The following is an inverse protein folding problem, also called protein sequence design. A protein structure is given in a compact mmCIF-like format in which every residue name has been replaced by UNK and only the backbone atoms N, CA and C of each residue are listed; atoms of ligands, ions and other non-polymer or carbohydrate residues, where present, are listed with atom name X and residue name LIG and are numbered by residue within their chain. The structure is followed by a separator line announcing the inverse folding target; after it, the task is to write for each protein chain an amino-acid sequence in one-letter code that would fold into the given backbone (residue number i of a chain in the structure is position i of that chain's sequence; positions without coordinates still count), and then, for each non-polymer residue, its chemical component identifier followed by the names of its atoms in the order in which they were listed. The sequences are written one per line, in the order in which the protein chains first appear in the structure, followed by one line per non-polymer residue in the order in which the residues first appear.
data_IF_637717400984
#
_entry.id   IF_637717400984
#
_cell.length_a   1.000
_cell.length_b   1.000
_cell.length_c   1.000
_cell.angle_alpha   90.00
_cell.angle_beta   90.00
_cell.angle_gamma   90.00
#
_symmetry.space_group_name_H-M   'P 1'
#
loop_
_entity.id
_entity.type
_entity.pdbx_description
1 polymer ?
#
# COMPACT_ATOMS: atom_id res chain seq x y z
N UNK A 1 23.62 17.31 4.79
CA UNK A 1 22.81 16.27 4.19
C UNK A 1 22.63 16.94 2.65
N UNK A 2 23.01 16.40 1.42
CA UNK A 2 21.91 16.59 0.37
C UNK A 2 20.77 16.42 0.73
N UNK A 3 20.13 17.17 0.13
CA UNK A 3 18.58 17.53 0.43
C UNK A 3 17.82 16.29 -0.85
N UNK A 4 18.21 16.09 -2.07
CA UNK A 4 18.03 14.77 -2.55
C UNK A 4 18.58 13.72 -1.64
N UNK A 5 19.37 13.36 -1.33
CA UNK A 5 19.39 12.42 -0.39
C UNK A 5 18.86 12.20 1.01
N UNK A 6 18.34 13.20 1.13
CA UNK A 6 17.08 13.09 2.54
C UNK A 6 16.13 12.66 2.19
N UNK A 7 15.41 12.89 0.73
CA UNK A 7 13.87 12.92 0.34
C UNK A 7 14.36 11.25 -0.65
N UNK A 8 15.39 10.64 -1.15
CA UNK A 8 15.36 9.08 -0.93
C UNK A 8 15.24 8.20 0.20
N UNK A 9 16.07 8.56 1.18
CA UNK A 9 16.15 7.94 2.99
C UNK A 9 14.76 8.29 3.39
N UNK A 10 13.87 9.30 3.00
CA UNK A 10 12.58 9.60 3.08
C UNK A 10 11.57 8.24 2.68
N UNK A 11 11.87 8.19 1.47
CA UNK A 11 11.18 7.52 0.54
C UNK A 11 11.34 5.89 0.49
N UNK A 12 12.87 5.40 0.83
CA UNK A 12 12.92 4.30 1.42
C UNK A 12 11.88 4.11 2.46
N UNK A 13 12.70 5.01 3.53
CA UNK A 13 11.67 4.63 4.72
C UNK A 13 10.52 4.35 4.51
N UNK A 14 9.44 4.89 3.82
CA UNK A 14 8.03 5.16 3.85
C UNK A 14 7.74 3.37 2.64
N UNK A 15 8.80 3.92 1.99
CA UNK A 15 8.67 1.93 1.18
C UNK A 15 9.12 0.46 1.96
N UNK A 16 10.07 0.81 3.16
CA UNK A 16 9.94 -0.51 4.38
C UNK A 16 8.95 -0.53 4.96
N UNK A 17 8.06 0.61 5.76
CA UNK A 17 7.21 0.62 6.55
C UNK A 17 5.92 -0.25 5.80
N UNK A 18 5.67 0.32 4.39
CA UNK A 18 4.45 -0.17 3.99
C UNK A 18 4.76 -1.86 3.51
N UNK A 19 6.15 -1.97 2.90
CA UNK A 19 6.46 -3.44 2.53
C UNK A 19 6.57 -4.55 4.10
N UNK A 20 6.60 -3.91 5.03
CA UNK A 20 6.57 -4.48 6.77
C UNK A 20 5.20 -4.27 6.72
N UNK A 21 4.13 -3.32 6.59
CA UNK A 21 2.43 -3.32 6.81
C UNK A 21 1.58 -4.41 6.36
N UNK A 22 2.46 -4.69 4.91
CA UNK A 22 1.46 -5.77 3.94
C UNK A 22 2.17 -7.37 4.36
N UNK A 23 3.74 -7.23 5.21
CA UNK A 23 3.96 -8.65 5.93
C UNK A 23 3.17 -8.70 6.94
N UNK A 24 3.11 -7.87 7.77
CA UNK A 24 2.34 -7.95 9.31
C UNK A 24 0.78 -8.21 8.73
N UNK A 25 -0.12 -7.47 7.40
CA UNK A 25 -1.25 -8.05 7.12
C UNK A 25 -1.63 -9.56 6.37
N UNK A 26 -0.61 -10.13 5.62
CA UNK A 26 -0.06 -11.34 5.52
C UNK A 26 -0.17 -12.57 6.53
N UNK A 27 0.63 -11.96 7.52
CA UNK A 27 1.09 -12.97 8.76
C UNK A 27 -0.49 -12.59 9.94
N UNK A 28 -0.68 -11.62 9.74
CA UNK A 28 -2.27 -11.49 10.82
C UNK A 28 -3.11 -12.61 10.42
N UNK A 29 -2.91 -12.78 8.92
CA UNK A 29 -4.44 -13.01 8.11
C UNK A 29 -4.25 -14.57 8.23
N UNK A 30 -2.85 -15.11 8.28
CA UNK A 30 -2.57 -16.69 8.39
C UNK A 30 -2.49 -16.92 9.83
N UNK A 31 -2.61 -15.96 10.75
CA UNK A 31 -2.60 -16.44 12.39
C UNK A 31 -1.34 -16.84 12.63
N UNK A 32 0.01 -15.90 11.60
CA UNK A 32 1.22 -16.33 11.98
C UNK A 32 1.85 -15.21 13.17
N UNK A 33 0.88 -13.95 13.05
CA UNK A 33 1.52 -12.92 13.84
C UNK A 33 1.48 -13.10 15.18
N UNK A 34 2.34 -12.90 15.81
CA UNK A 34 2.31 -12.83 17.43
C UNK A 34 1.86 -11.71 18.04
N UNK A 35 0.29 -11.98 18.73
CA UNK A 35 -0.14 -10.86 19.31
C UNK A 35 -0.01 -10.48 20.65
N UNK A 36 1.37 -11.68 21.29
CA UNK A 36 0.88 -11.88 22.56
C UNK A 36 2.33 -10.13 23.29
N UNK A 37 2.23 -9.52 24.22
CA UNK A 37 2.71 -8.53 24.56
C UNK A 37 3.44 -9.02 26.06
N UNK A 38 4.35 -7.96 26.24
CA UNK A 38 4.55 -8.31 27.84
C UNK A 38 3.72 -8.10 29.07
N UNK A 39 3.27 -8.74 29.54
CA UNK A 39 2.37 -9.04 30.75
C UNK A 39 2.59 -7.27 31.40
N UNK A 40 3.56 -6.69 31.23
CA UNK A 40 3.79 -5.17 31.93
C UNK A 40 4.71 -4.51 31.46
N UNK A 41 4.64 -3.38 30.49
CA UNK A 41 5.15 -2.83 30.16
C UNK A 41 6.03 -1.62 30.58
N UNK A 42 7.23 -0.82 31.01
CA UNK A 42 7.25 0.13 31.63
C UNK A 42 8.54 0.68 30.80
N UNK A 43 8.47 2.38 30.56
CA UNK A 43 9.23 3.34 30.11
C UNK A 43 9.14 4.80 30.77
N UNK A 44 10.39 5.29 31.61
CA UNK A 44 10.16 6.14 32.51
C UNK A 44 9.15 6.19 33.54
N UNK A 45 8.75 6.90 33.62
CA UNK A 45 7.32 7.23 34.91
C UNK A 45 5.81 6.08 34.05
N UNK A 46 5.91 5.67 33.00
CA UNK A 46 5.01 5.34 31.95
C UNK A 46 4.99 3.33 32.43
N UNK A 47 3.59 3.08 33.21
CA UNK A 47 3.64 1.52 33.41
C UNK A 47 2.46 1.51 32.11
N UNK A 48 2.47 0.39 31.71
CA UNK A 48 0.97 -0.10 31.36
C UNK A 48 0.75 -1.82 31.12
N UNK A 49 -0.30 -2.41 31.33
CA UNK A 49 -1.05 -3.60 31.97
C UNK A 49 -1.23 -4.38 30.31
N UNK A 50 -1.10 -6.12 30.33
CA UNK A 50 -1.35 -6.50 29.16
C UNK A 50 -2.68 -6.14 28.42
N UNK A 51 -3.45 -6.35 29.72
CA UNK A 51 -5.23 -6.13 28.95
C UNK A 51 -4.91 -4.42 28.50
N UNK A 52 -4.16 -3.69 28.45
CA UNK A 52 -4.55 -1.96 28.22
C UNK A 52 -3.95 -2.00 26.85
N UNK A 53 -2.88 -2.56 26.08
CA UNK A 53 -2.33 -3.06 25.32
C UNK A 53 -2.53 -4.26 24.21
N UNK A 54 -2.89 -5.55 24.52
CA UNK A 54 -3.22 -6.61 24.31
C UNK A 54 -4.55 -6.23 23.04
N UNK A 55 -4.11 -6.92 21.83
CA UNK A 55 -5.38 -6.90 20.88
C UNK A 55 -5.77 -8.36 20.53
N UNK A 56 -7.25 -8.54 20.76
CA UNK A 56 -7.92 -9.96 20.18
C UNK A 56 -7.29 -10.34 19.04
N UNK A 57 -8.02 -11.91 18.95
CA UNK A 57 -8.33 -12.06 17.40
C UNK A 57 -8.73 -11.35 16.52
N UNK A 58 -10.27 -11.38 17.08
CA UNK A 58 -10.75 -10.91 16.09
C UNK A 58 -10.80 -8.96 15.68
N UNK A 59 -10.03 -8.48 16.61
CA UNK A 59 -9.44 -6.98 16.01
C UNK A 59 -8.37 -6.91 15.18
N UNK A 60 -7.29 -7.54 15.30
CA UNK A 60 -6.28 -8.05 14.72
C UNK A 60 -6.36 -7.74 13.13
N UNK A 61 -7.57 -8.18 12.61
CA UNK A 61 -7.32 -7.96 10.84
C UNK A 61 -7.76 -6.13 10.65
N UNK A 62 -8.73 -6.16 11.77
CA UNK A 62 -9.30 -4.89 11.47
C UNK A 62 -7.80 -3.70 11.34
N UNK A 63 -6.79 -4.10 12.60
CA UNK A 63 -5.47 -3.27 13.03
C UNK A 63 -5.15 -3.44 11.83
N UNK A 64 -4.44 -4.63 11.45
CA UNK A 64 -3.76 -4.54 10.45
C UNK A 64 -4.03 -4.07 9.07
N UNK A 65 -5.44 -4.26 8.77
CA UNK A 65 -5.67 -3.44 7.67
C UNK A 65 -5.26 -1.85 7.70
N UNK A 66 -5.85 -1.07 8.94
CA UNK A 66 -5.78 0.04 9.22
C UNK A 66 -4.14 0.23 9.19
N UNK A 67 -3.09 -0.29 9.69
CA UNK A 67 -1.46 -0.10 9.92
C UNK A 67 -1.00 0.14 8.05
N UNK A 68 -1.91 -1.16 7.02
CA UNK A 68 -1.86 -0.96 5.72
C UNK A 68 -2.06 0.31 4.97
N UNK A 69 -2.99 0.90 5.60
CA UNK A 69 -3.67 2.07 5.37
C UNK A 69 -2.84 3.19 5.17
N UNK A 70 -2.49 3.61 6.88
CA UNK A 70 -1.69 4.19 7.11
C UNK A 70 -0.20 3.94 6.56
N UNK A 71 0.32 2.92 6.07
CA UNK A 71 1.09 3.19 5.27
C UNK A 71 1.58 3.33 4.25
N UNK A 72 0.50 3.29 3.31
CA UNK A 72 -0.31 4.07 1.97
C UNK A 72 -0.23 5.14 1.88
N UNK A 73 -0.86 6.18 3.33
CA UNK A 73 -0.58 7.30 3.24
C UNK A 73 0.52 8.14 3.62
N UNK A 74 1.66 7.36 4.96
CA UNK A 74 2.75 7.66 4.39
C UNK A 74 3.76 7.71 3.65
N UNK A 75 3.44 6.91 2.26
CA UNK A 75 4.04 7.08 1.06
C UNK A 75 3.31 7.93 0.37
N UNK A 76 2.24 7.99 0.35
CA UNK A 76 1.91 9.54 -0.50
C UNK A 76 2.37 10.52 -0.18
N UNK A 77 2.61 10.74 1.08
CA UNK A 77 3.16 12.04 1.63
C UNK A 77 4.56 12.29 1.54
N UNK A 78 5.40 11.08 1.28
CA UNK A 78 6.44 11.10 1.26
C UNK A 78 6.78 11.43 -0.40
N UNK A 79 5.89 10.42 -1.43
CA UNK A 79 6.36 10.96 -2.74
C UNK A 79 6.12 12.24 -2.89
N UNK A 80 4.73 12.83 -2.65
CA UNK A 80 4.60 14.56 -2.68
C UNK A 80 5.80 15.78 -2.04
N UNK A 81 5.83 14.98 -1.02
CA UNK A 81 7.14 15.80 -0.44
C UNK A 81 8.56 15.74 -1.24
N UNK A 82 9.07 14.49 -1.62
CA UNK A 82 10.17 13.90 -2.25
C UNK A 82 10.09 15.10 -3.92
N UNK A 83 9.29 15.01 -4.24
CA UNK A 83 8.63 16.02 -5.70
C UNK A 83 8.66 17.22 -5.70
N UNK A 84 7.75 17.76 -4.46
CA UNK A 84 7.85 18.99 -4.29
C UNK A 84 9.33 19.82 -3.89
N UNK A 85 10.49 18.97 -3.41
CA UNK A 85 11.73 19.45 -2.34
C UNK A 85 12.60 19.98 -3.50
N UNK A 86 12.41 18.84 -5.23
CA UNK A 86 13.31 19.24 -5.95
C UNK A 86 12.75 19.70 -7.29
N UNK A 87 11.82 20.23 -7.20
CA UNK A 87 10.53 20.60 -8.49
C UNK A 87 10.20 22.11 -7.87
N UNK A 88 10.45 23.04 -8.09
CA UNK A 88 9.50 24.55 -7.37
C UNK A 88 7.85 24.96 -7.65
N UNK A 89 7.91 24.00 -8.96
CA UNK A 89 6.07 24.33 -9.62
C UNK A 89 6.23 22.68 -10.31
N UNK A 90 5.57 21.35 -9.48
CA UNK A 90 5.44 20.33 -10.20
C UNK A 90 3.92 20.11 -9.98
N UNK A 91 2.88 20.88 -10.15
CA UNK A 91 2.07 21.47 -10.36
C UNK A 91 1.79 21.78 -11.82
N UNK A 92 2.49 22.06 -12.36
CA UNK A 92 2.66 23.19 -13.86
C UNK A 92 3.89 22.55 -14.68
N UNK A 93 4.37 21.58 -14.01
CA UNK A 93 5.85 20.66 -14.69
C UNK A 93 5.19 20.79 -16.36
N UNK A 94 6.23 20.49 -16.82
CA UNK A 94 6.47 19.99 -18.50
C UNK A 94 5.60 18.55 -18.86
N UNK A 95 7.16 17.93 -17.98
CA UNK A 95 6.98 16.20 -17.48
C UNK A 95 5.44 15.90 -16.91
N UNK A 96 4.64 15.62 -17.82
CA UNK A 96 3.60 14.89 -17.59
C UNK A 96 3.29 13.73 -16.33
N UNK A 97 4.75 12.76 -16.41
CA UNK A 97 4.86 11.81 -15.06
C UNK A 97 5.02 12.52 -14.12
N UNK A 98 6.06 13.44 -13.92
CA UNK A 98 6.43 14.31 -12.67
C UNK A 98 5.01 15.29 -12.11
N UNK A 99 4.01 15.62 -13.30
CA UNK A 99 2.78 16.40 -12.54
C UNK A 99 2.01 15.45 -11.95
N UNK A 100 1.81 14.28 -13.35
CA UNK A 100 0.38 13.45 -12.20
C UNK A 100 1.37 12.25 -11.45
N UNK A 101 2.54 12.26 -11.31
CA UNK A 101 3.07 11.47 -9.39
C UNK A 101 2.81 12.66 -8.80
N UNK A 102 3.32 13.59 -8.98
CA UNK A 102 3.02 14.81 -7.94
C UNK A 102 1.38 14.67 -7.32
N UNK A 103 0.20 15.11 -8.81
CA UNK A 103 -1.04 14.96 -8.14
C UNK A 103 -1.70 14.08 -7.78
N UNK A 104 -1.15 12.66 -8.02
CA UNK A 104 -1.64 11.17 -7.36
C UNK A 104 -1.32 11.32 -6.01
N UNK A 105 -0.16 11.30 -5.63
CA UNK A 105 0.36 11.46 -4.31
C UNK A 105 0.04 12.85 -3.45
N UNK A 106 -0.11 13.64 -3.79
CA UNK A 106 -0.93 15.05 -3.03
C UNK A 106 -2.56 14.53 -2.95
N UNK A 107 -3.49 13.97 -4.40
CA UNK A 107 -4.91 13.73 -4.05
C UNK A 107 -5.01 12.76 -2.92
N UNK A 108 -4.16 11.51 -2.72
CA UNK A 108 -4.62 10.70 -1.84
C UNK A 108 -3.76 11.15 -0.90
N UNK A 109 -2.98 11.56 -0.41
CA UNK A 109 -2.71 12.60 0.51
C UNK A 109 -4.18 13.21 1.40
N UNK A 110 -4.48 14.31 0.61
CA UNK A 110 -5.47 14.99 0.85
C UNK A 110 -6.80 13.71 1.68
N UNK A 111 -7.22 12.44 0.81
CA UNK A 111 -8.14 12.16 1.04
C UNK A 111 -8.08 11.36 2.78
N UNK A 112 -6.93 11.36 3.11
CA UNK A 112 -6.44 10.92 4.77
C UNK A 112 -6.51 11.49 5.76
N UNK A 113 -6.09 13.37 5.18
CA UNK A 113 -5.56 14.78 5.93
C UNK A 113 -6.44 14.95 7.51
N UNK A 114 -7.75 14.21 6.88
CA UNK A 114 -9.02 14.69 7.62
C UNK A 114 -9.37 13.58 8.39
N UNK A 115 -9.43 12.18 8.15
CA UNK A 115 -9.54 10.96 8.71
C UNK A 115 -9.18 10.28 8.34
N UNK A 116 -7.51 9.64 8.89
CA UNK A 116 -6.29 8.39 8.22
C UNK A 116 -7.77 7.43 8.52
N UNK A 117 -8.82 7.48 9.14
CA UNK A 117 -9.33 5.73 9.45
C UNK A 117 -10.81 5.48 8.64
N UNK A 118 -11.37 6.85 8.12
CA UNK A 118 -12.12 6.38 7.10
C UNK A 118 -11.98 8.35 6.15
N UNK A 119 -10.58 7.70 5.39
CA UNK A 119 -10.73 8.88 4.13
C UNK A 119 -12.02 8.67 3.28
N UNK A 120 -11.53 10.33 3.02
CA UNK A 120 -12.85 10.40 2.00
C UNK A 120 -12.10 11.92 1.00
N UNK A 121 -12.36 11.39 -0.56
CA UNK A 121 -11.52 11.96 -1.07
C UNK A 121 -11.83 14.02 -1.38
N UNK A 122 -11.04 14.67 -1.55
CA UNK A 122 -11.14 15.65 -1.13
C UNK A 122 -10.98 16.27 -2.30
N UNK A 123 -11.07 16.55 -3.66
CA UNK A 123 -11.08 16.74 -4.77
C UNK A 123 -10.98 18.26 -5.67
N UNK A 124 -9.95 19.14 -5.04
CA UNK A 124 -9.83 20.49 -5.86
C UNK A 124 -10.36 20.78 -6.96
N UNK A 125 -11.13 21.90 -7.35
CA UNK A 125 -12.17 22.05 -8.99
C UNK A 125 -11.12 21.82 -9.90
N UNK A 126 -10.03 22.46 -9.76
CA UNK A 126 -8.98 21.89 -10.91
C UNK A 126 -8.27 21.11 -11.42
N UNK A 127 -9.21 20.08 -10.50
CA UNK A 127 -8.49 18.06 -10.31
C UNK A 127 -9.69 17.69 -10.40
N UNK A 128 -11.01 18.02 -10.88
CA UNK A 128 -11.97 17.27 -11.01
C UNK A 128 -12.09 16.73 -12.45
N UNK A 129 -12.63 15.79 -13.04
CA UNK A 129 -13.18 15.48 -14.06
C UNK A 129 -12.13 14.88 -14.87
N UNK A 130 -10.47 14.77 -14.59
CA UNK A 130 -9.31 14.88 -14.97
C UNK A 130 -8.93 12.83 -14.75
N UNK A 131 -7.96 12.45 -15.47
CA UNK A 131 -6.94 11.72 -15.62
C UNK A 131 -6.11 11.55 -15.42
N UNK A 132 -5.45 11.17 -14.03
CA UNK A 132 -3.48 11.20 -14.16
C UNK A 132 -3.03 9.81 -14.28
N UNK A 133 -2.11 9.83 -15.47
CA UNK A 133 -1.79 8.60 -15.55
C UNK A 133 0.07 8.69 -15.38
N UNK A 134 0.39 8.26 -14.70
CA UNK A 134 1.67 7.11 -15.03
C UNK A 134 2.00 6.19 -15.52
N UNK A 135 2.43 6.19 -17.23
CA UNK A 135 1.71 4.71 -17.49
C UNK A 135 2.41 3.70 -17.28
N UNK A 136 2.17 2.46 -17.40
CA UNK A 136 1.96 1.26 -16.97
C UNK A 136 2.59 1.48 -15.08
N UNK A 137 2.38 1.93 -14.59
CA UNK A 137 2.63 2.70 -13.20
C UNK A 137 1.71 2.55 -12.24
N UNK A 138 -0.03 3.70 -12.91
CA UNK A 138 -0.43 4.36 -11.55
C UNK A 138 -1.64 5.21 -12.18
N UNK A 139 -2.80 5.04 -12.31
CA UNK A 139 -3.99 5.93 -12.50
C UNK A 139 -4.71 6.03 -12.11
N UNK A 140 -5.25 7.29 -11.67
CA UNK A 140 -6.44 7.90 -10.83
C UNK A 140 -7.21 8.51 -11.43
N UNK A 141 -8.50 8.41 -11.86
CA UNK A 141 -9.51 8.71 -12.62
C UNK A 141 -10.19 10.05 -11.74
N UNK A 142 -10.71 11.05 -11.13
CA UNK A 142 -11.24 11.68 -10.28
C UNK A 142 -12.27 12.16 -10.65
N UNK A 143 -13.01 11.15 -11.90
CA UNK A 143 -14.59 11.84 -12.16
C UNK A 143 -15.61 11.11 -10.74
N UNK A 144 -16.34 11.82 -10.77
CA UNK A 144 -17.22 11.42 -9.81
C UNK A 144 -16.78 11.27 -8.02
N UNK A 145 -15.06 11.58 -7.84
CA UNK A 145 -14.40 11.03 -6.97
C UNK A 145 -14.75 12.00 -5.58
N UNK A 146 -15.00 13.22 -5.65
CA UNK A 146 -15.25 14.52 -4.78
C UNK A 146 -15.86 14.27 -3.91
N UNK A 147 -15.80 14.05 -2.74
CA UNK A 147 -16.47 14.01 -1.06
C UNK A 147 -17.22 12.19 -1.20
N UNK A 148 -16.41 11.58 -1.84
CA UNK A 148 -16.78 9.85 -1.88
C UNK A 148 -15.70 9.01 -0.97
N UNK A 149 -16.05 7.96 -0.62
CA UNK A 149 -15.17 7.12 0.12
C UNK A 149 -13.79 6.91 -0.60
N UNK A 150 -12.86 6.80 0.27
CA UNK A 150 -11.92 6.56 -0.65
C UNK A 150 -11.63 5.20 -0.46
N UNK A 151 -10.85 4.61 -2.26
CA UNK A 151 -11.29 3.33 -1.82
C UNK A 151 -9.79 3.23 -2.93
N UNK A 152 -9.15 1.81 -2.57
CA UNK A 152 -7.68 1.85 -3.35
C UNK A 152 -8.05 1.30 -4.62
N UNK A 153 -8.89 0.86 -4.91
CA UNK A 153 -9.68 0.74 -6.66
C UNK A 153 -9.24 1.63 -7.50
N UNK A 154 -10.05 3.15 -6.59
CA UNK A 154 -9.86 4.25 -7.82
C UNK A 154 -7.96 4.69 -8.24
N UNK A 155 -6.78 3.98 -7.70
CA UNK A 155 -5.79 4.48 -8.11
C UNK A 155 -4.85 2.94 -8.66
N UNK A 156 -5.51 1.83 -9.15
CA UNK A 156 -5.30 0.18 -9.01
C UNK A 156 -4.56 -0.45 -8.09
N UNK A 157 -5.00 0.08 -6.73
CA UNK A 157 -4.37 -0.44 -5.44
C UNK A 157 -2.74 -0.35 -4.81
N UNK A 158 -2.69 -0.85 -3.73
CA UNK A 158 -1.50 -0.77 -2.73
C UNK A 158 -0.07 -0.89 -3.55
N UNK A 159 -0.18 -1.67 -4.71
CA UNK A 159 0.62 -2.37 -5.15
C UNK A 159 1.28 -0.82 -6.52
N UNK A 160 0.23 -0.05 -7.19
CA UNK A 160 0.43 1.29 -7.84
C UNK A 160 0.82 2.26 -7.30
N UNK A 161 0.62 2.48 -5.52
CA UNK A 161 1.72 3.47 -4.86
C UNK A 161 2.69 2.96 -4.74
N UNK A 162 3.20 1.64 -4.57
CA UNK A 162 4.53 1.32 -4.04
C UNK A 162 5.70 1.15 -5.85
N UNK A 163 4.88 1.39 -6.63
CA UNK A 163 5.61 1.54 -7.87
C UNK A 163 5.28 2.41 -8.20
N UNK A 164 4.66 3.41 -7.71
CA UNK A 164 4.57 5.30 -8.01
C UNK A 164 5.73 5.45 -6.79
N UNK A 165 5.85 5.09 -5.84
CA UNK A 165 6.83 5.53 -4.98
C UNK A 165 8.68 4.84 -5.77
N UNK A 166 8.84 4.23 -6.06
CA UNK A 166 9.95 3.41 -6.73
C UNK A 166 10.03 4.04 -7.91
N UNK A 167 9.06 4.49 -9.15
CA UNK A 167 9.35 5.40 -9.82
C UNK A 167 9.66 6.53 -9.54
N UNK A 168 9.09 7.38 -8.27
CA UNK A 168 10.02 8.86 -7.90
C UNK A 168 11.45 8.71 -7.84
N UNK A 169 11.62 7.50 -6.72
CA UNK A 169 12.84 7.45 -6.35
C UNK A 169 14.25 6.91 -7.38
N UNK A 170 13.77 6.18 -8.31
CA UNK A 170 15.10 5.66 -9.43
C UNK A 170 14.66 6.86 -10.71
N UNK A 171 13.63 7.36 -11.20
CA UNK A 171 13.39 8.05 -12.50
C UNK A 171 13.43 9.27 -11.76
N UNK A 172 13.08 10.10 -10.81
CA UNK A 172 12.81 11.34 -10.77
C UNK A 172 13.84 12.08 -9.62
N UNK A 173 14.61 11.12 -8.80
CA UNK A 173 15.41 11.36 -7.63
C UNK A 173 16.78 10.43 -8.03
N UNK A 174 16.34 10.14 -9.41
CA UNK A 174 17.86 8.93 -10.05
C UNK A 174 19.04 8.35 -8.48
N UNK A 175 18.03 7.58 -7.58
CA UNK A 175 18.67 6.71 -6.66
C UNK A 175 19.21 5.54 -7.28
N UNK A 176 20.51 5.16 -7.32
CA UNK A 176 21.25 4.55 -8.25
C UNK A 176 21.55 3.26 -7.18
N UNK A 177 21.87 3.43 -5.98
CA UNK A 177 21.94 2.58 -5.05
C UNK A 177 21.18 1.49 -4.43
N UNK A 178 19.81 1.67 -4.53
CA UNK A 178 18.70 0.80 -3.55
C UNK A 178 17.91 0.27 -4.79
N UNK A 179 18.64 -0.18 -5.93
CA UNK A 179 17.39 -0.62 -6.94
C UNK A 179 16.81 -2.25 -6.38
N UNK A 180 15.65 -2.54 -6.06
CA UNK A 180 15.35 -3.79 -5.60
C UNK A 180 16.15 -5.07 -6.30
N UNK A 181 15.78 -4.79 -8.32
CA UNK A 181 16.11 -5.56 -8.62
C UNK A 181 17.76 -6.15 -8.56
N UNK A 182 18.62 -5.74 -8.14
CA UNK A 182 20.36 -5.66 -8.17
C UNK A 182 19.95 -6.23 -6.62
N UNK A 183 19.13 -6.73 -5.88
CA UNK A 183 19.25 -7.53 -4.60
C UNK A 183 19.10 -8.43 -3.99
N UNK A 184 19.95 -9.66 -3.61
CA UNK A 184 19.21 -10.83 -3.35
C UNK A 184 18.52 -10.89 -2.15
N UNK A 185 17.48 -11.64 -2.21
CA UNK A 185 16.41 -11.85 -1.69
C UNK A 185 15.96 -12.86 -1.07
N UNK A 186 15.97 -12.83 0.20
CA UNK A 186 15.71 -14.57 0.76
C UNK A 186 14.98 -15.16 -0.04
N UNK A 187 15.00 -16.45 -0.84
CA UNK A 187 13.60 -17.14 -1.19
C UNK A 187 12.51 -17.47 -0.01
N UNK A 188 10.96 -17.02 -0.12
CA UNK A 188 10.25 -17.09 0.78
C UNK A 188 9.84 -18.34 1.00
N UNK A 189 9.34 -18.71 2.18
CA UNK A 189 9.49 -20.25 2.91
C UNK A 189 7.77 -20.65 2.07
N UNK A 190 7.05 -19.70 2.15
CA UNK A 190 5.70 -20.06 2.04
C UNK A 190 5.25 -19.05 0.84
N UNK A 191 4.63 -19.84 0.14
CA UNK A 191 3.78 -19.57 -1.82
C UNK A 191 2.53 -18.77 -1.75
N UNK A 192 2.51 -17.37 -1.44
CA UNK A 192 1.45 -16.81 -1.29
C UNK A 192 1.70 -16.25 -2.69
N UNK A 193 0.05 -15.95 -2.69
CA UNK A 193 -0.46 -15.20 -3.99
C UNK A 193 -1.67 -14.36 -3.38
N UNK A 194 -1.71 -12.99 -3.81
CA UNK A 194 -2.50 -12.02 -3.52
C UNK A 194 -3.39 -11.15 -4.75
N UNK A 195 -4.67 -11.57 -4.83
CA UNK A 195 -5.45 -10.59 -5.72
C UNK A 195 -6.32 -9.98 -4.90
N UNK A 196 -5.97 -8.42 -4.85
CA UNK A 196 -6.62 -7.30 -4.31
C UNK A 196 -6.94 -8.32 -2.59
N UNK A 197 -8.12 -8.13 -2.02
CA UNK A 197 -8.15 -8.64 -0.84
C UNK A 197 -7.77 -10.16 -0.65
N UNK A 198 -7.67 -10.30 -1.54
CA UNK A 198 -8.25 -12.26 -1.65
C UNK A 198 -6.23 -12.67 -1.22
N UNK A 199 -6.23 -13.74 -0.24
CA UNK A 199 -4.93 -13.78 0.26
C UNK A 199 -4.83 -15.65 -0.31
N UNK A 200 -4.43 -15.88 -1.13
CA UNK A 200 -4.31 -17.81 -0.90
C UNK A 200 -2.99 -18.01 -0.64
N UNK A 201 -2.85 -19.58 0.07
CA UNK A 201 -1.77 -19.86 0.15
C UNK A 201 -1.84 -21.02 -0.70
N UNK A 202 -0.25 -21.39 -1.57
CA UNK A 202 -0.36 -22.63 -1.99
C UNK A 202 0.20 -23.82 -0.90
N UNK A 203 -0.99 -25.20 -0.93
CA UNK A 203 -0.54 -26.16 -0.39
C UNK A 203 -0.43 -27.42 -0.79
N UNK A 204 0.90 -28.38 -0.27
CA UNK A 204 1.10 -29.43 -1.12
C UNK A 204 0.34 -30.39 -0.46
N UNK A 205 -0.21 -30.39 0.41
CA UNK A 205 -1.31 -31.55 0.64
C UNK A 205 -2.64 -30.72 1.19
N UNK A 206 -4.00 -31.78 0.57
CA UNK A 206 -4.92 -31.03 0.57
C UNK A 206 -5.71 -31.27 1.92
N UNK A 207 -5.87 -30.27 2.89
CA UNK A 207 -6.25 -30.91 4.15
C UNK A 207 -7.52 -31.46 4.31
N UNK A 208 -7.22 -32.81 5.25
CA UNK A 208 -8.59 -33.44 5.62
C UNK A 208 -9.97 -32.73 6.47
N UNK A 209 -10.76 -33.17 5.53
CA UNK A 209 -12.16 -31.99 5.87
C UNK A 209 -12.38 -31.29 4.50
N UNK A 210 -11.21 -30.98 3.83
CA UNK A 210 -11.77 -30.12 3.13
C UNK A 210 -12.77 -29.80 1.72
N UNK A 211 -14.05 -29.30 1.74
CA UNK A 211 -14.49 -29.55 0.46
C UNK A 211 -14.86 -29.45 -1.04
N UNK A 212 -14.18 -30.28 -1.44
CA UNK A 212 -13.79 -30.39 -2.86
C UNK A 212 -15.23 -29.75 -3.71
N UNK A 213 -14.95 -28.40 -4.05
CA UNK A 213 -15.95 -27.47 -5.09
C UNK A 213 -15.08 -27.99 -6.05
N UNK A 214 -16.63 -28.36 -7.10
CA UNK A 214 -16.60 -28.29 -8.54
C UNK A 214 -16.27 -26.83 -9.48
N UNK A 215 -14.87 -26.66 -9.66
CA UNK A 215 -14.42 -25.27 -10.29
C UNK A 215 -15.06 -25.36 -12.24
N UNK A 216 -15.65 -24.93 -12.35
CA UNK A 216 -16.48 -24.25 -13.89
C UNK A 216 -14.96 -23.27 -14.34
N UNK A 217 -14.10 -24.09 -15.04
CA UNK A 217 -13.24 -23.10 -16.07
C UNK A 217 -13.85 -22.45 -16.68
N UNK A 218 -13.55 -20.76 -17.28
CA UNK A 218 -13.59 -20.16 -18.14
C UNK A 218 -13.79 -20.34 -19.36
N UNK A 219 -14.09 -20.40 -20.49
CA UNK A 219 -13.07 -20.43 -21.95
C UNK A 219 -12.24 -20.44 -22.12
N UNK A 220 -11.51 -18.81 -21.37
CA UNK A 220 -10.12 -18.58 -21.37
C UNK A 220 -9.22 -19.93 -20.92
N UNK A 221 -9.96 -21.17 -20.04
CA UNK A 221 -9.23 -21.89 -18.97
C UNK A 221 -8.77 -20.95 -17.47
N UNK A 222 -9.19 -19.92 -17.59
CA UNK A 222 -9.58 -19.14 -15.94
C UNK A 222 -10.49 -20.12 -15.09
N UNK A 223 -10.25 -20.04 -13.55
CA UNK A 223 -11.00 -20.12 -12.69
C UNK A 223 -11.63 -18.58 -12.24
N UNK A 224 -12.84 -18.67 -12.22
CA UNK A 224 -13.73 -17.71 -11.36
C UNK A 224 -13.72 -17.42 -9.66
N UNK A 225 -12.99 -17.24 -9.41
CA UNK A 225 -13.09 -17.24 -7.55
C UNK A 225 -14.06 -16.12 -7.08
N UNK A 226 -15.15 -15.43 -7.24
CA UNK A 226 -16.01 -14.54 -7.39
C UNK A 226 -15.37 -13.25 -7.00
N UNK A 227 -16.57 -12.34 -7.10
CA UNK A 227 -15.79 -10.87 -6.99
C UNK A 227 -14.77 -10.68 -7.84
N UNK A 228 -15.13 -10.95 -8.61
CA UNK A 228 -14.17 -10.60 -10.26
C UNK A 228 -12.61 -11.00 -10.16
N UNK A 229 -12.76 -11.86 -9.52
CA UNK A 229 -11.25 -12.57 -8.99
C UNK A 229 -11.15 -14.43 -9.97
N UNK A 230 -9.82 -13.86 -10.65
CA UNK A 230 -9.72 -14.80 -11.77
C UNK A 230 -8.48 -15.26 -11.37
N UNK A 231 -8.27 -17.00 -11.65
CA UNK A 231 -6.96 -17.47 -11.64
C UNK A 231 -6.44 -18.26 -12.90
N UNK A 232 -5.47 -17.89 -13.60
CA UNK A 232 -4.99 -18.39 -15.04
C UNK A 232 -4.22 -19.74 -14.40
#
# INVERSE_FOLDING_TARGET
MDTISNQINKLFSAELQFRLASAVRLAVTEEEQPLDLPKQWTYGRHTVKYNEVAIRKDQAGFAALCLQRSATYLMAVAIKDAIKAIITDPKNHKDLNIRNSYQIARLIRNAFAHSPFHPIWSIDEDCRDKIFEVKDIIILNTKGLDRTSFDWRHYGGPLAILKLCQFVRFKILEDKNRRPEERAMPEPKNNYIQFGDLILKKIDTIPKGAKRIKVKKSSDGSIDLGRGYFIR
#
